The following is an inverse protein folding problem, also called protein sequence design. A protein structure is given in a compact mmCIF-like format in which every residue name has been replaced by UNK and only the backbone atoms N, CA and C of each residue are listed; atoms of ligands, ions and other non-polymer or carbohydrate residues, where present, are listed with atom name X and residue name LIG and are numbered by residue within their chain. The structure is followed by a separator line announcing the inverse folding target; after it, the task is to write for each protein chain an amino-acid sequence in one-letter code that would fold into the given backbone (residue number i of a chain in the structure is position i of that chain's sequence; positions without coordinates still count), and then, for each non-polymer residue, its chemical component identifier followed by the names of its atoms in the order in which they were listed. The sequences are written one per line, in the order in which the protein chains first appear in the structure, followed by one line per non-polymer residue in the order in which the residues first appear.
data_IF_613764871626
#
_entry.id   IF_613764871626
#
_cell.length_a   1.000
_cell.length_b   1.000
_cell.length_c   1.000
_cell.angle_alpha   90.00
_cell.angle_beta   90.00
_cell.angle_gamma   90.00
#
_symmetry.space_group_name_H-M   'P 1'
#
loop_
_entity.id
_entity.type
_entity.pdbx_description
1 polymer ?
#
# COMPACT_ATOMS: atom_id res chain seq x y z
N UNK A 1 11.82 43.62 -17.05
CA UNK A 1 12.84 42.75 -18.03
C UNK A 1 13.06 41.04 -17.37
N UNK A 2 12.33 40.12 -17.91
CA UNK A 2 12.36 38.93 -17.64
C UNK A 2 13.62 38.33 -18.17
N UNK A 3 14.53 37.93 -17.89
CA UNK A 3 15.44 36.40 -18.39
C UNK A 3 16.65 35.94 -17.33
N UNK A 4 16.17 34.94 -16.64
CA UNK A 4 17.17 33.33 -17.32
C UNK A 4 18.68 33.84 -16.70
N UNK A 5 19.45 33.01 -16.58
CA UNK A 5 19.37 31.30 -16.35
C UNK A 5 20.76 31.21 -15.16
N UNK A 6 20.59 29.93 -14.72
CA UNK A 6 22.00 29.49 -14.05
C UNK A 6 21.73 27.83 -13.40
N UNK A 7 22.09 26.60 -14.79
CA UNK A 7 21.86 25.43 -14.18
C UNK A 7 23.03 25.41 -13.31
N UNK A 8 23.06 24.35 -12.34
CA UNK A 8 23.78 23.58 -12.01
C UNK A 8 22.70 22.24 -11.83
N UNK A 9 22.73 21.36 -12.53
CA UNK A 9 22.88 20.08 -13.04
C UNK A 9 23.31 18.99 -11.88
N UNK A 10 23.19 18.88 -10.55
CA UNK A 10 24.07 18.16 -9.87
C UNK A 10 23.73 16.72 -9.77
N UNK A 11 24.36 15.90 -10.73
CA UNK A 11 24.34 14.36 -11.04
C UNK A 11 24.69 13.61 -9.71
N UNK A 12 23.78 14.22 -8.60
CA UNK A 12 24.09 13.26 -7.31
C UNK A 12 22.65 11.93 -7.88
N UNK A 13 23.47 10.85 -8.60
CA UNK A 13 22.65 9.62 -8.67
C UNK A 13 21.97 9.04 -6.94
N UNK A 14 20.86 9.36 -6.73
CA UNK A 14 20.23 9.28 -5.48
C UNK A 14 19.39 8.28 -6.94
N UNK A 15 19.59 7.32 -6.55
CA UNK A 15 18.37 6.00 -6.49
C UNK A 15 17.76 6.35 -5.12
N UNK A 16 16.48 7.48 -5.38
CA UNK A 16 15.90 7.67 -4.43
C UNK A 16 15.26 6.40 -3.73
N UNK A 17 15.27 5.62 -2.58
CA UNK A 17 14.93 4.49 -1.84
C UNK A 17 13.78 5.23 -1.75
N UNK A 18 12.61 5.30 -2.29
CA UNK A 18 11.24 6.04 -1.87
C UNK A 18 10.93 4.88 -1.10
N UNK A 19 11.44 5.32 0.21
CA UNK A 19 10.93 4.87 1.35
C UNK A 19 9.29 5.04 1.99
N UNK A 20 8.06 4.32 1.61
CA UNK A 20 7.04 4.87 2.05
C UNK A 20 7.18 5.23 3.50
N UNK A 21 5.65 5.92 3.64
CA UNK A 21 5.46 6.24 4.81
C UNK A 21 6.22 5.18 6.41
N UNK A 22 6.40 5.33 7.27
CA UNK A 22 6.94 4.28 8.50
C UNK A 22 5.50 3.63 9.37
N UNK A 23 5.02 2.75 8.80
CA UNK A 23 3.91 1.81 9.20
C UNK A 23 4.64 1.76 10.98
N UNK A 24 3.75 2.00 11.56
CA UNK A 24 4.40 1.09 13.32
C UNK A 24 3.17 -0.12 13.30
N UNK A 25 3.90 -1.37 12.90
CA UNK A 25 4.00 -2.61 13.43
C UNK A 25 3.40 -2.84 14.49
N UNK A 26 3.37 -2.24 15.59
CA UNK A 26 2.86 -2.62 17.26
C UNK A 26 1.18 -2.08 17.13
N UNK A 27 0.79 -1.02 16.13
CA UNK A 27 -0.63 -1.16 16.36
C UNK A 27 -1.21 -2.04 16.00
N UNK A 28 -2.65 -2.25 16.39
CA UNK A 28 -3.59 -3.23 15.77
C UNK A 28 -4.16 -2.86 14.92
N UNK A 29 -4.40 -3.70 13.39
CA UNK A 29 -5.12 -3.20 12.02
C UNK A 29 -6.09 -2.30 12.06
N UNK A 30 -6.89 -2.19 13.58
CA UNK A 30 -7.82 -1.82 13.20
C UNK A 30 -7.69 -0.64 13.72
N UNK A 31 -6.25 -0.17 14.40
CA UNK A 31 -5.80 1.01 14.61
C UNK A 31 -5.38 1.42 13.86
N UNK A 32 -5.03 1.28 12.48
CA UNK A 32 -4.24 1.86 11.50
C UNK A 32 -4.65 2.73 10.40
N UNK A 33 -4.70 4.12 10.26
CA UNK A 33 -5.01 5.09 9.78
C UNK A 33 -5.54 4.43 8.05
N UNK A 34 -4.55 4.04 7.86
CA UNK A 34 -4.58 3.31 6.37
C UNK A 34 -5.89 2.12 6.19
N UNK A 35 -6.36 1.83 7.48
CA UNK A 35 -7.14 0.39 7.44
C UNK A 35 -8.61 1.09 7.46
N UNK A 36 -9.17 0.70 6.14
CA UNK A 36 -10.47 1.53 5.93
C UNK A 36 -11.88 0.71 6.00
N UNK A 37 -11.73 -0.67 6.61
CA UNK A 37 -12.49 -1.56 7.35
C UNK A 37 -13.34 -1.83 6.01
N UNK A 38 -14.63 -1.68 6.06
CA UNK A 38 -15.82 -2.66 5.57
C UNK A 38 -16.33 -1.67 4.07
N UNK A 39 -14.69 -1.16 3.65
CA UNK A 39 -15.30 -0.41 2.19
C UNK A 39 -15.05 -1.45 1.19
N UNK A 40 -16.24 -0.95 -0.19
CA UNK A 40 -16.38 -1.55 -1.36
C UNK A 40 -15.29 -1.46 -2.57
N UNK A 41 -15.04 -2.33 -3.57
CA UNK A 41 -13.28 -1.71 -4.00
C UNK A 41 -13.70 -0.75 -4.91
N UNK A 42 -14.92 -0.24 -5.41
CA UNK A 42 -15.35 1.40 -5.95
C UNK A 42 -15.38 2.69 -5.15
N UNK A 43 -15.73 2.36 -3.81
CA UNK A 43 -15.63 3.03 -2.66
C UNK A 43 -13.54 3.52 -2.50
N UNK A 44 -12.91 2.45 -2.64
CA UNK A 44 -11.57 2.55 -2.78
C UNK A 44 -10.83 3.22 -3.76
N UNK A 45 -11.45 2.85 -4.68
CA UNK A 45 -10.91 3.30 -6.19
C UNK A 45 -11.38 4.72 -5.85
N UNK A 46 -12.57 5.40 -5.09
CA UNK A 46 -12.98 7.00 -5.89
C UNK A 46 -11.93 7.40 -4.71
N UNK A 47 -11.87 7.07 -3.65
CA UNK A 47 -10.86 7.57 -2.32
C UNK A 47 -9.65 7.79 -3.05
N UNK A 48 -8.93 7.26 -3.72
CA UNK A 48 -7.58 6.44 -4.42
C UNK A 48 -7.52 7.71 -5.74
N UNK A 49 -8.26 8.05 -6.29
CA UNK A 49 -8.53 9.11 -7.55
C UNK A 49 -7.87 10.08 -7.27
N UNK A 50 -7.83 10.75 -6.58
CA UNK A 50 -7.15 12.23 -5.90
C UNK A 50 -5.74 12.05 -5.62
N UNK A 51 -5.55 10.74 -4.99
CA UNK A 51 -4.03 10.60 -4.61
C UNK A 51 -3.24 10.11 -6.19
N UNK A 52 -1.76 10.60 -5.63
CA UNK A 52 -0.50 10.56 -6.08
C UNK A 52 -0.31 8.81 -6.28
N UNK A 53 0.17 7.98 -7.66
CA UNK A 53 0.85 7.09 -7.59
C UNK A 53 1.41 6.73 -6.61
N UNK A 54 1.53 5.04 -5.94
CA UNK A 54 1.73 4.29 -4.95
C UNK A 54 1.08 4.75 -3.95
N UNK A 55 -0.12 5.53 -3.75
CA UNK A 55 -1.07 5.78 -2.72
C UNK A 55 -1.70 4.31 -2.28
N UNK A 56 -2.15 4.28 -1.12
CA UNK A 56 -2.68 2.38 -1.16
C UNK A 56 -3.81 3.45 -0.05
N UNK A 57 -4.59 1.92 0.54
CA UNK A 57 -5.25 1.33 1.69
C UNK A 57 -6.02 0.02 1.81
N UNK A 58 -6.03 -0.20 3.18
CA UNK A 58 -6.17 -1.59 3.59
C UNK A 58 -7.64 -1.94 3.64
N UNK A 59 -8.55 -2.79 2.41
CA UNK A 59 -9.62 -3.17 3.16
C UNK A 59 -10.21 -4.37 3.49
N UNK A 60 -11.56 -4.51 4.51
CA UNK A 60 -11.98 -5.89 4.10
C UNK A 60 -12.61 -6.54 3.51
N UNK A 61 -13.00 -8.06 3.20
CA UNK A 61 -13.66 -8.61 1.95
C UNK A 61 -14.98 -9.15 2.19
N UNK A 62 -15.30 -9.14 3.83
CA UNK A 62 -16.41 -9.15 3.95
C UNK A 62 -16.72 -9.08 5.25
N UNK A 63 -17.96 -8.68 5.78
CA UNK A 63 -18.46 -8.83 6.66
C UNK A 63 -18.05 -10.24 7.71
N UNK A 64 -18.14 -11.42 7.24
CA UNK A 64 -17.89 -12.46 8.07
C UNK A 64 -17.22 -13.35 8.47
N UNK A 65 -15.99 -13.15 7.19
CA UNK A 65 -14.60 -13.85 7.16
C UNK A 65 -13.19 -12.99 8.11
N UNK A 66 -13.47 -13.36 9.08
CA UNK A 66 -12.59 -12.47 10.06
C UNK A 66 -11.06 -12.17 9.21
N UNK A 67 -10.63 -12.29 8.27
CA UNK A 67 -9.26 -12.34 8.10
C UNK A 67 -8.71 -12.76 6.44
N UNK A 68 -10.28 -11.85 5.68
CA UNK A 68 -10.23 -11.70 4.59
C UNK A 68 -9.90 -9.92 4.08
N UNK A 69 -8.62 -9.36 3.29
CA UNK A 69 -8.87 -8.38 3.32
C UNK A 69 -7.91 -7.62 2.17
N UNK A 70 -8.17 -6.89 1.58
CA UNK A 70 -7.99 -6.24 -0.07
C UNK A 70 -6.81 -4.88 -0.34
N UNK A 71 -5.50 -5.45 -0.73
CA UNK A 71 -5.02 -3.68 -0.78
C UNK A 71 -5.58 -3.25 -1.77
N UNK A 72 -5.66 -2.19 -1.83
CA UNK A 72 -5.68 -1.18 -3.06
C UNK A 72 -4.84 0.20 -3.13
N UNK A 73 -4.45 -0.32 -4.31
CA UNK A 73 -3.23 1.00 -4.95
C UNK A 73 -3.21 1.51 -5.75
N UNK A 74 -3.02 2.74 -6.01
CA UNK A 74 -3.37 3.55 -7.25
C UNK A 74 -1.88 3.50 -8.04
N UNK A 75 -1.84 2.94 -9.38
CA UNK A 75 -1.02 3.06 -10.32
C UNK A 75 -0.78 3.74 -11.28
N UNK A 76 -0.12 4.57 -12.82
CA UNK A 76 -0.49 5.15 -13.56
C UNK A 76 -1.37 5.00 -14.80
N UNK A 77 -1.46 3.42 -14.66
CA UNK A 77 -2.78 3.01 -15.41
C UNK A 77 -4.02 2.66 -14.92
N UNK A 78 -4.33 2.84 -13.58
CA UNK A 78 -5.49 2.55 -12.85
C UNK A 78 -5.39 2.37 -10.78
N UNK A 79 -6.00 1.44 -10.89
CA UNK A 79 -5.91 0.57 -9.27
C UNK A 79 -5.60 -0.71 -9.72
N UNK A 80 -4.76 -1.35 -8.68
CA UNK A 80 -4.56 -2.49 -8.67
C UNK A 80 -5.33 -2.69 -7.30
N UNK A 81 -6.12 -4.12 -7.35
CA UNK A 81 -6.46 -4.89 -5.89
C UNK A 81 -5.86 -6.36 -5.36
N UNK A 82 -4.90 -6.06 -4.67
CA UNK A 82 -4.16 -7.54 -4.04
C UNK A 82 -4.71 -7.72 -2.96
N UNK A 83 -5.11 -9.59 -2.70
CA UNK A 83 -6.00 -10.14 -2.25
C UNK A 83 -5.07 -10.14 -0.70
N UNK A 84 -5.02 -9.88 0.58
CA UNK A 84 -4.75 -11.02 1.53
C UNK A 84 -5.32 -11.68 2.19
N UNK A 85 -4.44 -12.88 2.25
CA UNK A 85 -4.91 -14.10 3.02
C UNK A 85 -4.79 -14.88 4.28
N UNK A 86 -5.40 -15.00 5.14
CA UNK A 86 -5.14 -16.21 5.97
C UNK A 86 -4.62 -17.05 6.09
N UNK A 87 -3.31 -17.89 5.98
CA UNK A 87 -3.40 -19.52 5.99
C UNK A 87 -3.47 -19.88 7.12
N UNK A 88 -4.07 -20.50 7.67
CA UNK A 88 -4.66 -21.45 8.88
C UNK A 88 -3.48 -22.31 9.33
N UNK A 89 -3.08 -22.64 7.94
CA UNK A 89 -1.57 -23.74 8.59
C UNK A 89 -0.37 -23.28 9.67
N UNK A 90 -0.33 -21.68 8.84
CA UNK A 90 0.91 -21.00 9.63
C UNK A 90 0.72 -20.46 10.90
N UNK A 91 -0.69 -19.85 10.50
CA UNK A 91 -1.50 -18.61 11.26
C UNK A 91 -0.84 -17.02 10.91
N UNK A 92 -0.30 -17.38 9.39
CA UNK A 92 0.20 -16.31 9.19
C UNK A 92 -0.80 -15.38 8.21
N UNK A 93 -0.37 -14.69 7.30
CA UNK A 93 -0.86 -13.71 6.33
C UNK A 93 0.00 -13.44 5.26
N UNK A 94 -0.27 -13.95 3.69
CA UNK A 94 0.06 -13.18 2.67
C UNK A 94 -0.90 -12.64 1.78
N UNK A 95 0.53 -12.06 0.89
CA UNK A 95 -0.32 -10.99 0.19
C UNK A 95 -0.03 -11.75 -1.52
N UNK A 96 -1.22 -12.28 -1.93
CA UNK A 96 -1.64 -13.05 -2.81
C UNK A 96 -1.04 -14.64 -2.59
N UNK A 97 -1.08 -15.79 -3.58
CA UNK A 97 -0.57 -16.90 -3.48
C UNK A 97 0.62 -17.07 -2.69
N UNK A 98 1.58 -18.35 -2.50
CA UNK A 98 2.47 -18.22 -2.49
C UNK A 98 3.77 -17.36 -1.98
N UNK A 99 3.04 -15.96 -1.35
CA UNK A 99 4.41 -15.19 -1.58
C UNK A 99 4.60 -15.09 0.12
N UNK A 100 5.57 -14.34 0.38
CA UNK A 100 6.08 -14.19 2.23
C UNK A 100 4.82 -14.36 3.02
N UNK A 101 5.25 -15.07 3.87
CA UNK A 101 4.08 -14.89 5.59
C UNK A 101 4.67 -13.64 6.12
N UNK A 102 3.60 -13.07 6.69
CA UNK A 102 3.81 -12.08 7.72
C UNK A 102 2.62 -12.64 8.91
N UNK A 103 3.67 -12.38 10.05
CA UNK A 103 2.48 -12.32 11.84
C UNK A 103 1.26 -11.19 11.66
N UNK A 104 1.01 -10.37 10.69
CA UNK A 104 0.22 -9.50 10.77
C UNK A 104 0.08 -8.73 9.51
N UNK A 105 -1.15 -7.92 9.16
CA UNK A 105 -1.27 -7.39 8.54
C UNK A 105 -0.59 -5.66 8.23
N UNK A 106 -0.28 -5.19 9.44
CA UNK A 106 0.51 -4.18 9.43
C UNK A 106 2.12 -4.47 8.98
N UNK A 107 2.46 -5.42 9.72
CA UNK A 107 4.14 -6.41 9.17
C UNK A 107 4.36 -6.31 7.61
N UNK A 108 3.01 -6.96 6.87
CA UNK A 108 3.07 -7.14 5.17
C UNK A 108 3.30 -5.82 5.11
N UNK A 109 2.45 -4.49 5.30
CA UNK A 109 2.33 -3.59 4.91
C UNK A 109 3.87 -2.67 5.30
N UNK A 110 4.16 -2.98 6.16
CA UNK A 110 5.27 -2.01 6.79
C UNK A 110 6.48 -3.12 5.78
N UNK A 111 6.71 -4.01 5.39
CA UNK A 111 7.23 -4.50 4.75
C UNK A 111 7.24 -4.15 2.87
N UNK A 112 5.95 -4.19 2.83
CA UNK A 112 5.88 -3.55 1.17
C UNK A 112 6.15 -2.12 1.07
N UNK A 113 6.43 -1.19 2.01
CA UNK A 113 6.86 -0.27 2.15
C UNK A 113 8.37 0.21 1.60
N UNK A 114 9.11 -0.78 1.72
CA UNK A 114 10.33 -1.23 0.93
C UNK A 114 10.66 -2.14 0.20
N UNK A 115 9.96 -3.19 0.48
CA UNK A 115 9.91 -4.07 -0.87
C UNK A 115 9.22 -3.97 -1.91
N UNK A 116 9.81 -4.59 -3.18
CA UNK A 116 8.64 -4.22 -4.09
C UNK A 116 7.27 -5.48 -4.32
N UNK A 117 6.51 -5.12 -4.61
CA UNK A 117 4.98 -6.01 -4.51
C UNK A 117 5.02 -6.86 -5.65
N UNK A 118 5.34 -7.79 -5.00
CA UNK A 118 4.74 -9.44 -6.00
C UNK A 118 3.82 -9.44 -7.19
N UNK A 119 3.73 -8.46 -8.22
CA UNK A 119 3.12 -8.11 -9.36
C UNK A 119 3.95 -8.60 -10.74
N UNK A 120 3.62 -9.76 -11.58
CA UNK A 120 4.12 -9.63 -12.54
C UNK A 120 3.79 -8.97 -13.42
N UNK A 121 4.91 -7.79 -14.02
CA UNK A 121 4.89 -6.27 -14.68
C UNK A 121 4.55 -5.48 -14.04
N UNK A 122 4.39 -5.69 -12.65
CA UNK A 122 4.14 -3.60 -12.00
C UNK A 122 5.17 -3.72 -10.28
N UNK A 123 6.40 -4.72 -10.90
CA UNK A 123 7.45 -5.23 -9.97
C UNK A 123 8.32 -3.92 -9.51
N UNK A 124 7.86 -2.86 -10.01
CA UNK A 124 8.02 -1.83 -9.62
C UNK A 124 7.46 -0.83 -9.23
N UNK A 125 6.21 -1.63 -8.12
CA UNK A 125 5.69 -0.61 -7.62
C UNK A 125 5.67 -0.90 -5.97
N UNK A 126 5.91 -0.27 -5.08
CA UNK A 126 6.09 -0.30 -3.51
C UNK A 126 4.41 0.79 -2.63
N UNK A 127 4.71 0.43 -1.53
CA UNK A 127 3.59 0.84 -0.67
C UNK A 127 3.73 2.06 -0.04
N UNK A 128 3.72 3.41 -1.02
CA UNK A 128 4.34 4.46 -0.49
C UNK A 128 3.47 5.65 0.41
N UNK A 129 2.27 5.79 -0.01
CA UNK A 129 1.47 7.19 0.18
C UNK A 129 0.09 6.22 1.14
N UNK A 130 0.36 5.98 2.36
CA UNK A 130 -1.04 5.43 3.09
C UNK A 130 -2.14 6.72 3.29
N UNK A 131 -2.98 6.47 2.49
CA UNK A 131 -4.30 7.02 2.51
C UNK A 131 -5.05 7.17 3.83
N UNK A 132 -5.28 7.84 4.91
CA UNK A 132 -6.13 7.66 6.16
C UNK A 132 -7.45 7.54 5.68
N UNK A 133 -8.14 7.03 6.51
CA UNK A 133 -9.52 6.57 6.89
C UNK A 133 -10.18 8.30 7.55
N UNK A 134 -10.97 9.30 6.73
CA UNK A 134 -11.86 10.45 7.10
C UNK A 134 -12.34 9.55 8.40
N UNK A 135 -12.22 9.46 9.72
CA UNK A 135 -12.38 9.82 10.76
C UNK A 135 -12.76 11.34 11.13
N UNK A 136 -14.02 11.89 10.76
CA UNK A 136 -14.70 13.05 11.38
C UNK A 136 -15.29 12.43 12.60
#
# INVERSE_FOLDING_TARGET
IRIKSGLALDLGCAAMAVKGEKVDTKLPLAKQGWYHGAVSRTEAEATLRSYSEGSYLVRSLLHQSRHEYSLALKSARGFMHLRIQFDHKSGHYQLGRGTKLFPSVPHMVHHHSIFRLPIKGAEHMVLLHPVMHDTL
#
